data_IF_552863206751
#
_entry.id   IF_552863206751
#
_cell.length_a   1.000
_cell.length_b   1.000
_cell.length_c   1.000
_cell.angle_alpha   90.00
_cell.angle_beta   90.00
_cell.angle_gamma   90.00
#
_symmetry.space_group_name_H-M   'P 1'
#
loop_
_entity.id
_entity.type
_entity.pdbx_description
1 polymer ?
#
# COMPACT_ATOMS: atom_id res chain seq x y z
N UNK A 1 3.10 5.21 22.20
CA UNK A 1 3.93 4.19 21.53
C UNK A 1 4.14 4.19 19.72
N UNK A 2 3.24 4.59 18.95
CA UNK A 2 3.11 4.22 17.67
C UNK A 2 3.38 5.87 16.96
N UNK A 3 4.43 5.90 16.63
CA UNK A 3 4.42 7.75 15.88
C UNK A 3 4.88 7.96 14.43
N UNK A 4 5.01 6.48 13.78
CA UNK A 4 4.98 6.72 12.23
C UNK A 4 4.53 5.44 11.65
N UNK A 5 3.01 5.68 11.00
CA UNK A 5 2.25 4.94 10.39
C UNK A 5 2.15 4.33 9.27
N UNK A 6 2.84 3.44 8.26
CA UNK A 6 2.62 3.48 7.27
C UNK A 6 1.03 2.34 7.16
N UNK A 7 0.55 2.47 5.57
CA UNK A 7 -0.44 1.93 5.36
C UNK A 7 -0.24 1.17 3.96
N UNK A 8 -0.21 -0.33 3.35
CA UNK A 8 -0.15 -0.57 2.29
C UNK A 8 -1.65 -0.07 1.22
N UNK A 9 -2.21 0.00 0.50
CA UNK A 9 -3.15 0.77 -0.12
C UNK A 9 -3.02 0.41 -1.64
N UNK A 10 -4.09 -0.35 -2.15
CA UNK A 10 -4.42 -0.84 -3.53
C UNK A 10 -5.77 -0.46 -3.42
N UNK A 11 -6.47 -0.88 -4.76
CA UNK A 11 -7.64 -0.73 -4.64
C UNK A 11 -8.75 -1.78 -4.05
N UNK A 12 -8.24 -2.98 -3.41
CA UNK A 12 -9.11 -3.94 -2.90
C UNK A 12 -10.17 -3.14 -1.87
N UNK A 13 -11.28 -4.03 -1.37
CA UNK A 13 -11.93 -3.68 -0.24
C UNK A 13 -11.30 -3.52 1.19
N UNK A 14 -10.17 -4.58 1.72
CA UNK A 14 -9.69 -4.67 2.43
C UNK A 14 -8.74 -3.60 2.52
N UNK A 15 -7.82 -3.26 1.60
CA UNK A 15 -7.04 -2.21 1.39
C UNK A 15 -7.54 -0.88 1.80
N UNK A 16 -9.12 -0.31 1.65
CA UNK A 16 -9.88 0.62 1.91
C UNK A 16 -9.76 0.94 3.11
N UNK A 17 -10.56 -0.93 4.10
CA UNK A 17 -10.14 -0.72 5.54
C UNK A 17 -9.65 -0.20 6.24
N UNK A 18 -8.45 -0.63 5.62
CA UNK A 18 -7.00 -0.80 6.56
C UNK A 18 -6.70 0.71 6.34
N UNK A 19 -6.81 1.41 5.23
CA UNK A 19 -6.50 2.91 5.16
C UNK A 19 -7.37 3.95 6.20
N UNK A 20 -8.77 3.24 6.14
CA UNK A 20 -9.48 4.10 7.44
C UNK A 20 -8.94 3.53 8.69
N UNK A 21 -8.89 2.77 8.64
CA UNK A 21 -8.25 1.97 10.38
C UNK A 21 -7.13 3.22 10.51
N UNK A 22 -5.52 3.23 9.45
CA UNK A 22 -4.56 3.71 9.62
C UNK A 22 -4.79 5.32 10.00
N UNK A 23 -5.95 6.06 9.23
CA UNK A 23 -6.49 6.97 9.51
C UNK A 23 -7.34 7.57 10.64
N UNK A 24 -7.81 6.94 11.28
CA UNK A 24 -8.50 6.81 12.88
C UNK A 24 -7.33 6.74 13.93
N UNK A 25 -6.51 5.62 13.52
CA UNK A 25 -5.09 5.55 14.33
C UNK A 25 -4.17 6.52 14.25
N UNK A 26 -4.00 7.03 13.64
CA UNK A 26 -3.02 7.99 13.53
C UNK A 26 -3.05 9.98 14.03
N UNK A 27 -4.83 9.73 13.57
CA UNK A 27 -5.75 10.79 14.68
C UNK A 27 -5.28 10.73 16.00
N UNK A 28 -6.17 9.52 16.12
CA UNK A 28 -5.80 9.24 17.83
C UNK A 28 -4.90 8.99 18.35
N UNK A 29 -3.82 8.73 18.02
CA UNK A 29 -2.07 8.59 18.58
C UNK A 29 -1.24 10.08 18.29
N UNK A 30 -2.07 10.87 17.23
CA UNK A 30 -1.03 12.13 17.10
C UNK A 30 -0.33 11.92 16.40
N UNK A 31 -0.07 10.68 15.38
CA UNK A 31 0.67 9.83 14.64
C UNK A 31 1.01 10.46 13.11
N UNK A 32 2.32 10.73 12.69
CA UNK A 32 2.72 10.61 10.73
C UNK A 32 1.95 9.29 10.35
N UNK A 33 1.54 9.45 9.27
CA UNK A 33 0.61 8.64 8.09
C UNK A 33 1.28 9.01 6.96
N UNK A 34 1.87 7.42 6.04
CA UNK A 34 2.34 7.13 5.03
C UNK A 34 1.02 6.46 4.27
N UNK A 35 1.37 6.25 3.16
CA UNK A 35 0.72 5.67 2.36
C UNK A 35 1.29 5.13 1.29
N UNK A 36 1.52 3.89 1.35
CA UNK A 36 2.50 3.04 -0.19
C UNK A 36 1.27 2.47 -0.86
N UNK A 37 1.47 2.99 -2.03
CA UNK A 37 0.53 2.19 -3.09
C UNK A 37 2.17 0.97 -4.06
N UNK A 38 1.60 0.07 -4.18
CA UNK A 38 2.82 -0.41 -5.57
C UNK A 38 2.21 -1.04 -6.48
N UNK A 39 2.99 -0.74 -7.75
CA UNK A 39 2.67 -1.12 -8.89
C UNK A 39 3.54 -2.30 -9.69
N UNK A 40 2.81 -3.39 -9.35
CA UNK A 40 3.58 -4.56 -9.78
C UNK A 40 4.00 -4.44 -11.41
N UNK A 41 5.05 -5.34 -11.67
CA UNK A 41 5.37 -5.27 -13.13
C UNK A 41 4.56 -6.19 -13.91
N UNK A 42 4.23 -5.76 -15.38
CA UNK A 42 2.82 -6.58 -15.95
C UNK A 42 3.76 -8.29 -15.90
N UNK A 43 2.61 -8.68 -16.41
CA UNK A 43 2.73 -10.04 -16.58
C UNK A 43 3.71 -10.83 -17.05
N UNK A 44 4.49 -11.72 -17.52
CA UNK A 44 5.77 -12.38 -18.13
C UNK A 44 5.42 -12.28 -19.96
N UNK A 45 3.94 -12.76 -19.66
CA UNK A 45 3.52 -13.05 -21.44
C UNK A 45 3.88 -11.51 -21.68
N UNK A 46 3.94 -10.08 -21.42
CA UNK A 46 3.81 -9.12 -21.81
C UNK A 46 5.41 -8.85 -22.18
N UNK A 47 6.60 -9.89 -21.33
CA UNK A 47 8.03 -9.29 -21.72
C UNK A 47 8.39 -10.35 -23.39
N UNK A 48 7.94 -10.91 -23.61
CA UNK A 48 7.72 -11.70 -24.95
C UNK A 48 7.14 -11.17 -25.91
N UNK A 49 6.21 -10.18 -25.54
CA UNK A 49 5.53 -9.32 -26.70
C UNK A 49 6.99 -8.69 -27.86
N UNK A 50 6.40 -8.76 -29.20
CA UNK A 50 7.71 -7.66 -29.32
C UNK A 50 6.99 -6.16 -30.32
N UNK A 51 5.55 -6.28 -29.10
CA UNK A 51 5.07 -5.01 -29.32
C UNK A 51 5.28 -3.97 -27.88
N UNK A 52 5.56 -3.14 -28.07
CA UNK A 52 6.35 -2.14 -27.41
C UNK A 52 5.04 -1.24 -26.56
N UNK A 53 3.98 -0.65 -27.82
CA UNK A 53 3.32 -0.10 -27.20
C UNK A 53 2.27 -0.33 -26.51
N UNK A 54 1.46 -1.84 -26.61
CA UNK A 54 0.67 -2.35 -25.21
C UNK A 54 1.51 -2.48 -23.29
N UNK A 55 2.58 -2.69 -23.93
CA UNK A 55 3.45 -2.21 -22.86
C UNK A 55 3.61 -0.96 -22.36
N UNK A 56 3.74 0.25 -23.06
CA UNK A 56 3.63 1.07 -22.45
C UNK A 56 2.28 2.03 -21.96
N UNK A 57 1.02 1.32 -23.06
CA UNK A 57 -0.31 1.64 -22.62
C UNK A 57 -0.37 1.18 -21.27
N UNK A 58 -0.24 -0.20 -21.04
CA UNK A 58 -0.03 -0.29 -19.76
C UNK A 58 0.19 -0.08 -18.43
N UNK A 59 1.37 0.93 -18.72
CA UNK A 59 2.30 1.04 -17.45
C UNK A 59 1.50 2.49 -17.21
N UNK A 60 1.63 3.72 -18.77
CA UNK A 60 0.91 4.70 -17.92
C UNK A 60 -0.25 4.21 -17.57
N UNK A 61 -1.78 3.55 -17.67
CA UNK A 61 -3.08 3.47 -17.39
C UNK A 61 -2.96 3.27 -15.96
N UNK A 62 -1.83 2.19 -15.56
CA UNK A 62 -1.65 2.00 -13.88
C UNK A 62 -1.53 3.20 -13.20
N UNK A 63 0.18 4.00 -13.83
CA UNK A 63 0.22 4.84 -13.09
C UNK A 63 -1.18 6.05 -13.10
N UNK A 64 -1.68 6.47 -13.88
CA UNK A 64 -2.89 7.22 -14.04
C UNK A 64 -3.38 6.58 -12.70
N UNK A 65 -4.13 5.17 -12.78
CA UNK A 65 -4.47 4.74 -12.02
C UNK A 65 -4.36 4.83 -10.37
N UNK A 66 -3.64 4.64 -10.08
CA UNK A 66 -2.55 4.49 -8.50
C UNK A 66 -2.79 6.14 -8.18
N UNK A 67 -2.30 6.96 -9.21
CA UNK A 67 -2.51 8.49 -8.86
C UNK A 67 -3.71 8.73 -8.62
N UNK A 68 -4.90 8.43 -9.00
CA UNK A 68 -5.97 8.05 -8.43
C UNK A 68 -6.64 8.12 -7.09
N UNK A 69 -5.99 6.51 -7.27
CA UNK A 69 -6.30 5.83 -5.90
C UNK A 69 -5.39 6.85 -4.89
N UNK A 70 -4.43 7.36 -5.01
CA UNK A 70 -3.90 7.79 -3.72
C UNK A 70 -4.37 9.22 -3.34
N UNK A 71 -4.99 9.91 -4.61
CA UNK A 71 -5.90 11.49 -4.71
C UNK A 71 -6.83 10.99 -3.52
N UNK A 72 -7.66 9.51 -3.90
CA UNK A 72 -9.09 9.39 -2.84
C UNK A 72 -8.00 9.16 -1.14
N UNK A 73 -7.04 8.35 -1.69
CA UNK A 73 -6.57 8.44 0.01
C UNK A 73 -6.09 9.89 0.92
N UNK A 74 -5.86 10.52 -0.08
CA UNK A 74 -5.43 12.18 0.30
C UNK A 74 -6.60 12.66 0.99
N UNK A 75 -7.65 12.51 0.03
CA UNK A 75 -8.93 13.23 0.24
C UNK A 75 -9.95 12.63 1.51
N UNK A 76 -9.55 11.25 1.71
CA UNK A 76 -10.23 10.45 3.25
C UNK A 76 -9.25 11.06 4.21
N UNK A 77 -7.99 11.39 4.20
CA UNK A 77 -7.00 11.97 5.13
C UNK A 77 -7.40 13.50 5.19
N UNK A 78 -7.91 13.90 4.39
CA UNK A 78 -8.24 15.33 4.59
C UNK A 78 -9.31 15.81 5.46
N UNK A 79 -10.43 15.06 4.79
CA UNK A 79 -11.66 14.90 5.48
C UNK A 79 -11.75 14.68 7.05
N UNK A 80 -10.62 14.01 7.09
CA UNK A 80 -10.44 13.58 9.14
C UNK A 80 -9.53 14.44 9.59
N UNK A 81 -9.06 15.66 8.72
CA UNK A 81 -7.75 16.75 9.33
C UNK A 81 -6.79 16.37 9.22
N UNK A 82 -6.34 15.02 8.60
CA UNK A 82 -5.04 14.87 8.57
C UNK A 82 -4.05 14.74 7.50
N UNK A 83 -2.68 15.48 7.26
CA UNK A 83 -2.12 15.42 6.24
C UNK A 83 -1.61 13.83 5.94
N UNK A 84 -1.63 13.64 4.84
CA UNK A 84 -0.73 12.36 4.67
C UNK A 84 1.04 12.57 3.89
N UNK A 85 1.74 11.89 3.66
CA UNK A 85 2.56 11.44 2.38
C UNK A 85 1.84 10.09 1.73
N UNK A 86 2.44 10.44 0.81
CA UNK A 86 2.04 9.28 -0.31
C UNK A 86 2.61 8.92 -1.41
N UNK A 87 2.93 7.53 -1.42
CA UNK A 87 4.13 7.15 -2.64
C UNK A 87 3.49 6.17 -3.26
N UNK A 88 4.06 5.98 -4.72
CA UNK A 88 3.79 5.05 -5.18
C UNK A 88 5.33 4.42 -5.95
N UNK A 89 5.16 3.23 -5.50
CA UNK A 89 6.54 2.27 -6.67
C UNK A 89 6.22 1.16 -7.11
N UNK A 90 7.01 0.96 -7.98
CA UNK A 90 7.02 -0.07 -9.01
C UNK A 90 7.93 -1.05 -8.32
N UNK A 91 7.83 -2.49 -8.84
CA UNK A 91 8.40 -3.63 -8.04
C UNK A 91 7.38 -4.79 -7.76
N UNK A 92 7.98 -5.49 -6.93
CA UNK A 92 8.04 -6.42 -5.94
C UNK A 92 6.71 -5.72 -4.61
N UNK A 93 5.81 -6.33 -4.44
CA UNK A 93 4.98 -5.55 -3.98
C UNK A 93 5.40 -5.92 -2.30
N UNK A 94 5.71 -6.82 -2.07
CA UNK A 94 5.92 -7.68 -0.44
C UNK A 94 7.99 -6.38 -0.40
N UNK A 95 8.89 -6.60 -1.33
CA UNK A 95 9.57 -6.04 -0.86
C UNK A 95 9.38 -4.21 -1.33
N UNK A 96 8.75 -3.41 -2.17
CA UNK A 96 8.50 -2.19 -2.21
C UNK A 96 7.76 -1.94 -0.54
N UNK A 97 6.75 -2.24 -0.23
CA UNK A 97 6.58 -2.12 1.38
C UNK A 97 7.29 -2.15 2.05
N UNK A 98 8.61 -3.28 2.54
CA UNK A 98 9.00 -3.54 3.16
C UNK A 98 10.14 -2.71 3.20
N UNK A 99 10.59 -1.97 1.93
CA UNK A 99 11.72 -1.09 1.87
C UNK A 99 11.14 0.38 2.10
N UNK A 100 9.71 0.48 2.03
CA UNK A 100 9.03 1.72 2.57
C UNK A 100 9.11 2.08 3.64
N UNK A 101 8.36 0.52 4.70
CA UNK A 101 8.63 0.44 5.65
C UNK A 101 9.95 0.86 6.68
N UNK A 102 10.67 0.55 6.42
CA UNK A 102 12.20 0.97 6.61
C UNK A 102 12.50 2.40 6.18
N UNK A 103 12.81 2.52 5.26
CA UNK A 103 12.40 4.30 4.55
C UNK A 103 11.47 5.37 5.47
N UNK A 104 10.76 5.05 6.25
CA UNK A 104 10.33 6.02 6.45
C UNK A 104 10.19 5.63 8.01
N UNK A 105 10.90 4.50 8.24
CA UNK A 105 11.36 4.05 10.10
C UNK A 105 9.89 4.20 10.78
N UNK A 106 9.07 3.44 9.96
CA UNK A 106 7.72 2.98 10.87
C UNK A 106 7.49 2.03 11.23
N UNK A 107 6.98 2.61 12.76
CA UNK A 107 6.93 1.47 13.78
C UNK A 107 5.54 0.81 14.02
N UNK A 108 4.46 1.46 12.72
CA UNK A 108 3.27 0.29 12.86
C UNK A 108 3.18 0.12 11.19
N UNK A 109 3.16 -0.92 10.77
CA UNK A 109 2.77 -1.18 9.27
C UNK A 109 1.02 -2.51 9.16
N UNK A 110 0.12 -0.73 8.54
CA UNK A 110 -0.77 -1.26 8.62
C UNK A 110 -1.75 -1.86 6.92
N UNK A 111 -2.11 -3.72 7.07
CA UNK A 111 -2.28 -4.23 5.77
C UNK A 111 -3.53 -4.60 5.92
N UNK A 112 -4.45 -4.61 4.40
CA UNK A 112 -5.54 -4.99 4.53
C UNK A 112 -5.54 -6.91 4.47
N UNK A 113 -6.24 -7.44 4.73
CA UNK A 113 -6.23 -8.50 4.27
C UNK A 113 -7.57 -9.62 4.36
N UNK A 114 -7.60 -10.22 3.53
CA UNK A 114 -9.01 -10.96 2.87
C UNK A 114 -9.72 -11.70 3.76
N UNK A 115 -10.80 -11.80 3.63
CA UNK A 115 -12.23 -12.36 4.42
C UNK A 115 -11.73 -14.06 4.55
N UNK A 116 -11.46 -14.49 3.18
CA UNK A 116 -11.09 -15.84 2.80
C UNK A 116 -9.52 -16.24 3.09
N UNK A 117 -8.98 -17.38 4.57
CA UNK A 117 -8.13 -18.02 4.90
C UNK A 117 -7.14 -18.37 3.68
N UNK A 118 -8.16 -19.05 3.01
CA UNK A 118 -6.87 -20.08 1.86
C UNK A 118 -6.53 -18.99 0.61
N UNK A 119 -6.69 -17.47 0.61
CA UNK A 119 -6.31 -16.28 0.18
C UNK A 119 -5.55 -15.94 0.57
N UNK A 120 -4.94 -15.85 1.94
CA UNK A 120 -4.57 -14.90 2.86
C UNK A 120 -2.83 -15.53 2.56
N UNK A 121 -2.47 -15.07 0.63
CA UNK A 121 -1.72 -15.55 0.25
C UNK A 121 -0.17 -15.53 0.85
N UNK A 122 0.81 -15.95 0.64
CA UNK A 122 2.09 -15.40 1.47
C UNK A 122 2.36 -13.70 1.74
N UNK A 123 1.73 -12.91 1.22
CA UNK A 123 1.89 -11.65 1.43
C UNK A 123 1.76 -10.99 3.02
N UNK A 124 0.74 -11.57 3.57
CA UNK A 124 0.58 -11.04 5.08
C UNK A 124 1.69 -11.87 5.86
N UNK A 125 2.19 -13.27 5.50
CA UNK A 125 3.11 -13.97 6.21
C UNK A 125 4.30 -13.31 5.81
N UNK A 126 4.59 -13.32 4.77
CA UNK A 126 6.28 -12.46 4.32
C UNK A 126 6.43 -11.37 4.68
N UNK A 127 5.30 -10.37 4.81
CA UNK A 127 5.45 -9.47 5.38
C UNK A 127 5.86 -9.29 6.88
N UNK A 128 5.28 -10.25 7.84
CA UNK A 128 5.39 -10.04 9.23
C UNK A 128 6.18 -10.68 9.21
N UNK A 129 7.25 -11.51 8.40
CA UNK A 129 8.93 -11.90 8.65
C UNK A 129 9.97 -11.28 8.32
N UNK A 130 9.39 -10.04 7.05
CA UNK A 130 10.24 -9.49 7.11
C UNK A 130 10.33 -7.88 7.58
N UNK A 131 8.77 -7.40 7.68
CA UNK A 131 8.86 -5.92 9.07
C UNK A 131 9.59 -5.71 9.87
N UNK A 132 10.20 -4.59 10.25
CA UNK A 132 11.57 -4.82 11.16
C UNK A 132 10.28 -3.46 12.66
N UNK A 133 8.88 -3.27 12.36
CA UNK A 133 8.12 -2.95 13.34
C UNK A 133 6.69 -3.76 13.50
N UNK A 134 5.61 -3.42 14.03
CA UNK A 134 4.59 -4.01 14.56
C UNK A 134 3.50 -4.12 13.27
N UNK A 135 2.78 -5.03 13.17
CA UNK A 135 2.38 -5.46 11.71
C UNK A 135 0.47 -5.66 12.37
N UNK A 136 -0.24 -4.67 12.20
CA UNK A 136 -1.75 -4.74 11.76
C UNK A 136 -2.27 -4.91 10.63
N UNK A 137 -2.97 -6.20 10.56
CA UNK A 137 -4.14 -6.31 9.58
C UNK A 137 -5.40 -6.55 10.06
N UNK A 138 -5.62 -5.64 8.99
CA UNK A 138 -7.51 -5.61 8.81
C UNK A 138 -8.39 -6.43 7.82
N UNK A 139 -9.47 -6.80 8.69
CA UNK A 139 -10.07 -7.42 7.67
C UNK A 139 -11.63 -6.83 7.56
#
# INVERSE_FOLDING_TARGET
>A
MFRKITVAFDESEEAGRALQAAVELAKSLDASLNVISVIEPPPIYFSFSTLVAPYIRWTDGMETRYTNLQSKARQLAENAGLAIDATISNGDEIGSILAAAIHNGCDLLVIGMPKHTWMIGNTAHNLAEGVPCALLGIR
#
